data_IF_160278971922
#
_entry.id   IF_160278971922
#
_cell.length_a   1.000
_cell.length_b   1.000
_cell.length_c   1.000
_cell.angle_alpha   90.00
_cell.angle_beta   90.00
_cell.angle_gamma   90.00
#
_symmetry.space_group_name_H-M   'P 1'
#
loop_
_entity.id
_entity.type
_entity.pdbx_description
1 polymer ?
#
# COMPACT_ATOMS: atom_id res chain seq x y z
N UNK A 1 -35.79 40.25 -22.61
CA UNK A 1 -34.28 39.72 -22.11
C UNK A 1 -34.42 37.76 -21.41
N UNK A 2 -33.45 37.66 -22.57
CA UNK A 2 -33.19 35.86 -23.05
C UNK A 2 -32.26 35.60 -21.90
N UNK A 3 -32.50 35.10 -20.90
CA UNK A 3 -31.59 34.06 -20.18
C UNK A 3 -30.94 33.09 -20.90
N UNK A 4 -29.72 32.91 -20.71
CA UNK A 4 -28.99 32.06 -21.36
C UNK A 4 -28.45 30.81 -19.97
N UNK A 5 -29.27 29.77 -20.10
CA UNK A 5 -29.27 29.00 -18.73
C UNK A 5 -27.97 28.14 -19.67
N UNK A 6 -26.50 28.07 -18.68
CA UNK A 6 -25.41 27.71 -19.20
C UNK A 6 -25.80 26.17 -18.85
N UNK A 7 -25.58 25.15 -19.54
CA UNK A 7 -25.57 23.94 -19.35
C UNK A 7 -24.35 23.37 -18.77
N UNK A 8 -24.44 23.13 -17.41
CA UNK A 8 -23.78 22.40 -16.23
C UNK A 8 -23.73 21.04 -17.23
N UNK A 9 -22.72 20.85 -18.03
CA UNK A 9 -22.59 19.18 -18.48
C UNK A 9 -22.71 18.23 -16.63
N UNK A 10 -22.90 17.35 -16.66
CA UNK A 10 -22.38 16.53 -15.32
C UNK A 10 -21.52 15.47 -15.42
N UNK A 11 -20.11 16.53 -15.21
CA UNK A 11 -18.91 15.59 -15.42
C UNK A 11 -18.78 14.67 -15.05
N UNK A 12 -18.77 13.17 -16.02
CA UNK A 12 -18.33 12.11 -15.88
C UNK A 12 -17.36 12.19 -14.74
N UNK A 13 -17.54 10.83 -13.87
CA UNK A 13 -16.46 10.89 -12.89
C UNK A 13 -14.99 10.27 -13.73
N UNK A 14 -14.31 11.11 -13.39
CA UNK A 14 -12.73 10.76 -14.30
C UNK A 14 -12.25 9.57 -12.92
N UNK A 15 -12.29 8.05 -13.77
CA UNK A 15 -11.51 7.19 -13.42
C UNK A 15 -10.43 7.63 -13.03
N UNK A 16 -10.18 7.40 -11.82
CA UNK A 16 -8.61 7.64 -10.97
C UNK A 16 -7.83 6.63 -11.92
N UNK A 17 -7.28 7.21 -12.90
CA UNK A 17 -6.53 6.42 -13.70
C UNK A 17 -5.23 6.50 -12.42
N UNK A 18 -4.56 5.01 -12.58
CA UNK A 18 -3.42 5.05 -11.72
C UNK A 18 -2.50 5.89 -12.40
N UNK A 19 -1.29 6.80 -11.70
CA UNK A 19 -0.66 7.52 -11.96
C UNK A 19 0.61 7.11 -11.55
N UNK A 20 2.00 7.17 -12.43
CA UNK A 20 3.18 6.83 -12.63
C UNK A 20 3.76 8.07 -12.02
N UNK A 21 4.31 7.71 -10.66
CA UNK A 21 4.88 8.95 -9.99
C UNK A 21 6.64 8.61 -9.98
N UNK A 22 7.24 9.97 -10.17
CA UNK A 22 8.76 10.07 -10.04
C UNK A 22 9.30 10.14 -9.10
N UNK A 23 10.63 10.14 -8.43
CA UNK A 23 10.77 10.07 -7.27
C UNK A 23 10.48 11.37 -6.76
N UNK A 24 11.06 12.07 -7.45
CA UNK A 24 10.91 13.52 -7.09
C UNK A 24 9.18 14.33 -6.84
N UNK A 25 8.36 13.64 -7.18
CA UNK A 25 7.31 13.72 -6.95
C UNK A 25 6.81 12.92 -5.70
N UNK A 26 7.13 11.60 -5.52
CA UNK A 26 7.10 10.72 -3.89
C UNK A 26 7.80 11.43 -3.14
N UNK A 27 8.71 11.95 -3.01
CA UNK A 27 9.72 13.22 -2.26
C UNK A 27 8.47 14.09 -1.77
N UNK A 28 7.70 14.95 -3.22
CA UNK A 28 7.28 16.37 -2.56
C UNK A 28 5.90 15.68 -2.07
N UNK A 29 5.20 14.58 -2.56
CA UNK A 29 3.72 14.13 -1.61
C UNK A 29 4.34 13.77 -0.13
N UNK A 30 5.58 12.81 0.59
CA UNK A 30 6.04 12.44 1.23
C UNK A 30 6.91 13.26 2.48
N UNK A 31 6.89 14.65 1.79
CA UNK A 31 7.57 15.36 2.24
C UNK A 31 7.41 16.13 3.54
N UNK A 32 7.88 16.02 4.69
CA UNK A 32 8.10 16.02 6.60
C UNK A 32 6.85 14.91 6.62
N UNK A 33 6.63 13.67 6.18
CA UNK A 33 6.04 12.76 6.71
C UNK A 33 6.93 11.45 7.22
N UNK A 34 5.96 10.68 8.26
CA UNK A 34 6.35 9.39 9.11
C UNK A 34 5.17 8.70 8.36
N UNK A 35 5.92 7.34 7.71
CA UNK A 35 5.32 6.68 6.97
C UNK A 35 5.79 5.24 7.35
N UNK A 36 4.49 4.59 8.17
CA UNK A 36 4.95 3.18 8.85
C UNK A 36 4.22 2.28 8.16
N UNK A 37 4.90 1.23 7.87
CA UNK A 37 4.74 -0.14 6.78
C UNK A 37 4.68 -1.66 8.16
N UNK A 38 3.45 -1.90 7.98
CA UNK A 38 2.91 -3.41 9.05
C UNK A 38 2.83 -4.66 8.02
N UNK A 39 3.35 -5.49 7.91
CA UNK A 39 3.06 -6.58 7.41
C UNK A 39 3.63 -7.59 7.30
N UNK A 40 3.49 -8.18 6.00
CA UNK A 40 4.49 -10.11 5.81
C UNK A 40 5.89 -9.20 4.72
N UNK A 41 6.48 -10.39 4.24
CA UNK A 41 7.15 -10.18 2.93
C UNK A 41 6.59 -9.31 1.52
N UNK A 42 5.47 -9.23 1.47
CA UNK A 42 4.68 -8.45 0.83
C UNK A 42 4.62 -6.73 1.37
N UNK A 43 4.44 -6.51 1.99
CA UNK A 43 4.98 -5.34 3.05
C UNK A 43 6.14 -4.92 2.82
N UNK A 44 7.07 -5.82 3.13
CA UNK A 44 8.85 -5.43 2.94
C UNK A 44 9.35 -5.17 1.66
N UNK A 45 8.25 -5.51 0.57
CA UNK A 45 8.77 -5.47 -0.66
C UNK A 45 8.42 -4.07 -1.01
N UNK A 46 7.04 -3.78 -0.54
CA UNK A 46 6.06 -2.15 -0.30
C UNK A 46 6.91 -1.35 0.10
N UNK A 47 7.86 -1.53 1.19
CA UNK A 47 8.98 -0.47 2.18
C UNK A 47 10.17 -0.53 1.34
N UNK A 48 10.87 -1.59 0.61
CA UNK A 48 11.91 -1.69 0.37
C UNK A 48 12.03 -0.91 -1.21
N UNK A 49 10.63 -0.68 -1.97
CA UNK A 49 9.94 0.20 -3.29
C UNK A 49 9.97 1.46 -2.97
N UNK A 50 9.30 1.71 -1.93
CA UNK A 50 9.36 3.07 -1.46
C UNK A 50 10.51 3.62 -0.70
N UNK A 51 11.37 2.57 -0.79
CA UNK A 51 12.74 3.55 0.46
C UNK A 51 13.92 3.86 -1.44
N UNK A 52 13.48 2.71 -2.14
CA UNK A 52 14.12 2.61 -3.46
C UNK A 52 14.01 4.36 -4.20
N UNK A 53 12.23 4.20 -4.74
CA UNK A 53 11.49 5.38 -5.66
C UNK A 53 11.53 6.61 -4.32
N UNK A 54 11.84 6.48 -3.40
CA UNK A 54 12.32 7.92 -2.59
C UNK A 54 13.53 8.52 -2.91
N UNK A 55 14.38 7.67 -3.49
CA UNK A 55 16.03 8.05 -3.74
C UNK A 55 15.98 8.30 -5.26
N UNK A 56 15.55 7.37 -6.15
CA UNK A 56 15.95 6.97 -7.52
C UNK A 56 14.70 6.69 -8.62
N UNK A 57 14.29 6.58 -9.27
CA UNK A 57 13.45 5.89 -10.74
C UNK A 57 14.00 4.91 -11.00
N UNK A 58 14.33 3.96 -10.27
CA UNK A 58 14.53 2.63 -10.95
C UNK A 58 14.06 1.52 -9.93
N UNK A 59 13.91 0.06 -10.31
CA UNK A 59 13.26 -0.72 -9.88
C UNK A 59 13.77 -1.45 -9.01
N UNK A 60 13.03 -2.45 -8.00
CA UNK A 60 14.28 -3.50 -6.94
C UNK A 60 14.66 -4.47 -8.38
N UNK A 61 15.47 -4.64 -7.75
CA UNK A 61 16.59 -6.26 -8.44
C UNK A 61 15.42 -7.08 -7.94
N UNK A 62 15.83 -8.30 -8.59
CA UNK A 62 15.48 -9.40 -8.04
C UNK A 62 16.15 -9.91 -6.86
N UNK A 63 17.75 -10.31 -6.99
CA UNK A 63 17.96 -10.09 -5.60
C UNK A 63 17.80 -9.16 -4.55
N UNK A 64 17.46 -7.80 -4.42
CA UNK A 64 16.62 -7.01 -3.43
C UNK A 64 15.69 -7.65 -3.17
N UNK A 65 14.55 -8.12 -4.03
CA UNK A 65 13.76 -8.50 -3.63
C UNK A 65 13.36 -10.02 -2.61
N UNK A 66 14.35 -10.59 -2.72
CA UNK A 66 14.61 -12.00 -2.41
C UNK A 66 15.12 -11.94 -0.90
N UNK A 67 16.13 -10.46 -0.44
CA UNK A 67 17.03 -10.85 0.75
C UNK A 67 15.55 -9.58 1.64
N UNK A 68 16.04 -10.34 2.64
CA UNK A 68 15.73 -10.20 4.04
C UNK A 68 16.69 -9.93 5.41
N UNK A 69 16.61 -9.39 5.84
CA UNK A 69 16.87 -8.95 7.53
C UNK A 69 18.34 -8.37 6.84
N UNK A 70 18.84 -8.29 6.09
CA UNK A 70 19.98 -7.37 6.22
C UNK A 70 20.08 -6.23 6.65
N UNK A 71 21.45 -6.10 7.32
CA UNK A 71 22.10 -5.10 7.96
C UNK A 71 21.36 -3.56 7.37
N UNK A 72 21.38 -3.18 6.37
CA UNK A 72 20.95 -2.13 5.67
C UNK A 72 20.53 -2.53 4.20
N UNK A 73 19.65 -1.32 3.57
CA UNK A 73 19.16 -1.93 2.35
C UNK A 73 19.37 -0.10 1.88
N UNK A 74 19.55 0.17 0.97
CA UNK A 74 19.45 1.29 0.13
C UNK A 74 19.62 2.77 1.36
N UNK A 75 20.81 3.03 2.24
CA UNK A 75 20.58 3.74 3.38
C UNK A 75 19.48 3.60 3.96
N UNK A 76 18.85 2.67 4.32
CA UNK A 76 17.70 2.42 5.56
C UNK A 76 18.68 1.41 6.48
N UNK A 77 18.15 1.59 7.90
CA UNK A 77 19.19 0.58 9.21
C UNK A 77 17.80 -0.14 9.20
N UNK A 78 18.69 -1.51 9.57
CA UNK A 78 17.76 -2.65 10.45
C UNK A 78 17.79 -2.16 11.80
N UNK A 79 16.64 -2.18 11.91
CA UNK A 79 16.89 -1.49 13.48
C UNK A 79 16.54 -2.98 15.05
N UNK A 80 16.06 -3.98 14.57
CA UNK A 80 15.69 -5.20 15.08
C UNK A 80 15.66 -6.31 13.84
N UNK A 81 15.35 -7.56 14.79
CA UNK A 81 15.67 -8.74 14.64
C UNK A 81 16.60 -8.43 12.98
N UNK A 82 16.07 -9.87 11.82
CA UNK A 82 16.89 -10.00 10.90
C UNK A 82 18.00 -10.37 10.95
N UNK A 83 19.22 -9.77 10.69
CA UNK A 83 20.50 -10.35 10.48
C UNK A 83 21.01 -9.93 12.38
N UNK A 84 20.82 -8.88 13.05
CA UNK A 84 20.92 -8.29 14.55
C UNK A 84 20.11 -9.41 15.44
N UNK A 85 19.44 -10.56 14.89
CA UNK A 85 18.91 -11.95 15.68
C UNK A 85 19.23 -13.02 14.79
N UNK A 86 17.97 -13.97 15.20
CA UNK A 86 18.13 -15.15 14.08
C UNK A 86 17.31 -14.97 13.01
N UNK A 87 17.76 -15.48 11.83
CA UNK A 87 17.19 -15.76 10.57
C UNK A 87 16.45 -17.12 10.62
N UNK A 88 15.19 -16.95 10.95
CA UNK A 88 13.82 -17.66 10.86
C UNK A 88 12.71 -17.45 9.57
N UNK A 89 12.27 -18.71 9.88
CA UNK A 89 10.92 -18.54 9.16
C UNK A 89 9.29 -18.84 9.81
N UNK A 90 9.96 -18.79 11.34
CA UNK A 90 8.41 -19.19 12.40
C UNK A 90 7.79 -17.93 12.40
N UNK A 91 6.87 -18.20 13.57
CA UNK A 91 5.72 -16.94 14.17
C UNK A 91 6.37 -15.93 14.90
N UNK A 92 7.73 -15.94 15.23
CA UNK A 92 8.04 -15.99 16.10
C UNK A 92 9.47 -14.53 15.47
N UNK A 93 9.46 -14.55 13.74
CA UNK A 93 10.62 -13.75 13.47
C UNK A 93 9.96 -12.08 13.48
N UNK A 94 10.54 -11.69 13.80
CA UNK A 94 11.11 -9.91 13.49
C UNK A 94 11.58 -9.51 12.66
N UNK A 95 11.23 -8.45 12.44
CA UNK A 95 12.45 -7.66 11.70
C UNK A 95 11.66 -6.15 11.48
N UNK A 96 12.49 -4.82 12.07
CA UNK A 96 12.43 -3.82 11.96
C UNK A 96 13.55 -2.69 11.27
N UNK A 97 12.70 -2.25 10.15
CA UNK A 97 13.64 -1.04 9.13
C UNK A 97 13.19 0.08 9.42
N UNK A 98 14.23 0.78 9.60
CA UNK A 98 14.00 2.19 9.32
C UNK A 98 14.98 3.06 8.01
N UNK A 99 14.49 3.77 7.30
CA UNK A 99 14.57 4.92 6.26
C UNK A 99 14.74 6.30 6.92
N UNK A 100 15.63 7.26 6.48
CA UNK A 100 15.54 8.58 6.81
C UNK A 100 16.28 9.03 5.49
N UNK A 101 15.74 10.10 5.06
CA UNK A 101 16.20 10.59 3.68
C UNK A 101 17.41 11.49 4.38
N UNK A 102 18.53 11.89 3.66
CA UNK A 102 19.59 12.98 4.28
C UNK A 102 18.77 14.46 4.40
N UNK A 103 17.88 14.86 4.39
CA UNK A 103 17.32 15.86 4.25
C UNK A 103 16.71 15.88 5.58
N UNK A 104 16.33 14.70 5.95
CA UNK A 104 15.94 14.52 7.35
C UNK A 104 13.78 14.54 6.69
N UNK A 105 13.77 14.64 6.06
CA UNK A 105 12.04 15.04 5.56
C UNK A 105 11.53 14.20 5.33
N UNK A 106 11.53 12.68 4.92
CA UNK A 106 11.02 11.63 4.74
C UNK A 106 11.42 10.53 5.83
N UNK A 107 10.98 10.01 6.61
CA UNK A 107 11.10 8.91 7.77
C UNK A 107 9.68 7.92 7.34
N UNK A 108 10.48 6.47 6.81
CA UNK A 108 9.63 5.23 6.74
C UNK A 108 10.13 4.39 7.73
N UNK A 109 9.10 3.51 8.34
CA UNK A 109 9.47 2.78 9.14
C UNK A 109 8.73 1.49 8.85
N UNK A 110 9.42 0.30 8.71
CA UNK A 110 8.81 -1.25 8.20
C UNK A 110 9.23 -2.11 9.62
N UNK A 111 8.00 -2.71 9.73
CA UNK A 111 7.82 -3.94 11.09
C UNK A 111 7.08 -5.06 10.56
N UNK A 112 8.11 -6.06 10.60
CA UNK A 112 7.35 -7.02 10.21
C UNK A 112 6.62 -7.80 10.97
N UNK A 113 5.15 -8.51 10.60
CA UNK A 113 4.26 -9.06 11.46
C UNK A 113 4.01 -10.30 11.10
N UNK A 114 3.55 -11.38 11.95
CA UNK A 114 3.43 -12.42 11.50
C UNK A 114 1.99 -12.55 11.95
N UNK A 115 1.38 -11.61 12.86
CA UNK A 115 -0.29 -11.68 12.87
C UNK A 115 -0.21 -10.40 13.21
N UNK A 116 -1.89 -10.09 12.61
CA UNK A 116 -2.51 -8.90 12.80
C UNK A 116 -2.69 -8.29 14.00
N UNK A 117 -2.88 -9.21 14.83
CA UNK A 117 -2.39 -8.63 16.19
C UNK A 117 -2.52 -9.66 17.32
N UNK A 118 -1.03 -8.94 18.38
CA UNK A 118 -0.14 -9.48 18.82
C UNK A 118 0.11 -9.13 20.25
N UNK A 119 1.17 -9.32 21.07
CA UNK A 119 1.78 -8.28 21.74
C UNK A 119 2.61 -7.58 21.78
N UNK A 120 3.36 -7.99 20.41
CA UNK A 120 4.46 -7.73 19.39
C UNK A 120 3.83 -6.33 19.05
N UNK A 121 2.76 -6.59 18.39
CA UNK A 121 2.36 -5.31 17.46
C UNK A 121 1.52 -4.05 18.94
N UNK A 122 0.85 -4.67 20.39
CA UNK A 122 0.93 -3.54 21.30
C UNK A 122 2.01 -3.26 21.27
N UNK A 123 3.41 -3.49 21.61
CA UNK A 123 4.91 -2.98 21.91
C UNK A 123 5.04 -1.91 20.55
N UNK A 124 4.65 -1.97 19.33
CA UNK A 124 4.84 -1.04 17.85
C UNK A 124 3.76 -0.16 18.59
N UNK A 125 2.26 -0.54 18.89
CA UNK A 125 1.60 0.88 18.87
C UNK A 125 1.57 1.69 20.56
N UNK A 126 2.54 1.11 21.57
CA UNK A 126 3.30 1.82 22.41
C UNK A 126 3.92 2.83 21.88
N UNK A 127 5.03 2.58 20.98
CA UNK A 127 5.97 3.30 20.56
C UNK A 127 5.21 4.36 19.45
N UNK A 128 4.26 3.89 19.10
CA UNK A 128 3.83 4.80 17.75
C UNK A 128 2.66 6.16 19.10
N UNK A 129 2.46 5.64 20.22
CA UNK A 129 1.36 6.49 21.14
C UNK A 129 2.50 7.18 21.67
N UNK A 130 4.09 7.16 22.15
CA UNK A 130 4.81 8.12 22.65
C UNK A 130 6.28 8.55 21.61
N UNK A 131 6.19 8.22 20.57
CA UNK A 131 7.50 8.53 19.48
C UNK A 131 6.51 9.09 18.72
N UNK A 132 7.48 9.38 17.30
CA UNK A 132 6.79 10.63 16.14
C UNK A 132 5.28 9.80 15.94
N UNK A 133 4.96 10.49 15.56
CA UNK A 133 3.11 10.30 15.27
C UNK A 133 3.04 10.41 13.72
N UNK A 134 2.52 9.39 13.19
CA UNK A 134 2.84 8.37 11.72
C UNK A 134 1.47 9.52 11.25
N UNK A 135 1.73 10.16 9.74
CA UNK A 135 1.25 10.49 9.03
C UNK A 135 0.08 9.80 8.14
N UNK A 136 1.08 8.17 7.66
CA UNK A 136 0.34 6.95 6.69
C UNK A 136 0.49 6.03 7.47
N UNK A 137 -0.53 4.98 7.71
CA UNK A 137 0.04 3.96 8.09
C UNK A 137 -0.45 2.77 7.26
N UNK A 138 0.58 1.79 6.69
CA UNK A 138 0.23 0.73 5.27
C UNK A 138 -0.42 -0.43 6.50
N UNK A 139 -1.11 -1.37 6.45
CA UNK A 139 -1.11 -2.00 7.39
C UNK A 139 -1.83 -3.69 6.44
N UNK A 140 -1.22 -4.73 6.61
CA UNK A 140 -1.78 -5.83 5.96
C UNK A 140 -1.14 -7.45 6.59
N UNK A 141 -1.71 -8.11 7.11
CA UNK A 141 -1.35 -9.61 7.43
C UNK A 141 -1.62 -10.84 7.41
N UNK A 142 -3.17 -10.89 6.22
CA UNK A 142 -4.08 -11.63 6.39
C UNK A 142 -3.12 -13.40 5.79
N UNK A 143 -2.10 -13.11 5.08
CA UNK A 143 -1.59 -14.43 4.84
C UNK A 143 -0.97 -15.31 5.98
N UNK A 144 -0.27 -14.59 6.47
CA UNK A 144 -0.29 -15.04 8.09
C UNK A 144 -0.76 -15.61 8.98
N UNK A 145 -2.04 -14.77 9.22
CA UNK A 145 -2.98 -14.94 9.58
C UNK A 145 -3.55 -16.23 9.85
N UNK A 146 -3.73 -16.50 8.65
CA UNK A 146 -4.65 -17.67 7.70
C UNK A 146 -4.02 -18.81 7.69
N UNK A 147 -2.63 -18.69 7.13
CA UNK A 147 -1.79 -19.82 6.98
C UNK A 147 -0.80 -20.47 7.59
N UNK A 148 -0.51 -19.50 9.11
CA UNK A 148 0.52 -20.16 9.73
C UNK A 148 -0.29 -20.84 11.31
N UNK A 149 -1.75 -20.41 11.44
CA UNK A 149 -2.24 -20.35 12.96
C UNK A 149 -3.30 -21.72 13.31
N UNK A 150 -2.95 -22.57 12.17
CA UNK A 150 -3.90 -23.95 12.19
C UNK A 150 -5.43 -23.93 12.05
N UNK A 151 -6.41 -24.59 12.37
CA UNK A 151 -7.85 -24.97 11.94
C UNK A 151 -8.22 -23.48 11.93
N UNK A 152 -7.96 -22.80 13.28
CA UNK A 152 -8.94 -22.05 14.21
C UNK A 152 -8.30 -20.56 13.23
N UNK A 153 -7.89 -20.52 12.11
CA UNK A 153 -7.23 -19.06 11.69
C UNK A 153 -8.18 -18.37 11.50
N UNK A 154 -9.31 -18.67 10.46
CA UNK A 154 -10.24 -17.64 10.47
C UNK A 154 -10.99 -16.60 11.34
N UNK A 155 -11.32 -17.69 12.26
CA UNK A 155 -11.72 -16.68 14.08
C UNK A 155 -11.11 -16.11 14.65
N UNK A 156 -9.76 -16.37 14.62
CA UNK A 156 -8.68 -15.82 15.48
C UNK A 156 -8.12 -14.55 14.85
N UNK A 157 -8.32 -14.71 13.23
CA UNK A 157 -8.28 -13.68 12.47
C UNK A 157 -9.10 -12.21 12.44
N UNK A 158 -10.45 -12.85 12.44
CA UNK A 158 -11.65 -11.77 12.99
C UNK A 158 -11.40 -11.01 14.14
N UNK A 159 -11.29 -11.62 15.20
CA UNK A 159 -11.05 -11.22 16.57
C UNK A 159 -9.82 -10.39 16.75
N UNK A 160 -8.73 -10.72 16.20
CA UNK A 160 -7.60 -9.96 15.81
C UNK A 160 -8.04 -8.29 15.14
N UNK A 161 -8.58 -8.71 13.91
CA UNK A 161 -8.82 -7.34 13.51
C UNK A 161 -10.29 -6.07 14.32
N UNK A 162 -10.90 -7.31 14.88
CA UNK A 162 -11.66 -5.90 16.02
C UNK A 162 -10.54 -5.27 16.56
N UNK A 163 -9.80 -6.37 17.59
CA UNK A 163 -8.63 -5.84 18.38
C UNK A 163 -8.25 -4.36 17.75
N UNK A 164 -7.32 -4.98 16.64
CA UNK A 164 -6.14 -3.97 15.78
C UNK A 164 -6.85 -2.98 15.67
N UNK A 165 -8.24 -2.56 15.03
CA UNK A 165 -8.76 -1.27 14.57
C UNK A 165 -9.22 -0.52 15.66
N UNK A 166 -9.81 -1.41 16.60
CA UNK A 166 -10.55 -0.43 17.84
C UNK A 166 -8.95 0.13 18.22
N UNK A 167 -7.80 -0.62 18.49
CA UNK A 167 -6.43 0.34 19.07
C UNK A 167 -5.82 1.02 18.03
N UNK A 168 -5.97 1.07 16.55
CA UNK A 168 -6.07 2.02 16.01
C UNK A 168 -6.73 3.08 15.86
N UNK A 169 -7.70 2.88 16.13
CA UNK A 169 -8.96 4.07 16.80
C UNK A 169 -8.37 4.77 18.06
N UNK A 170 -7.34 4.08 18.73
CA UNK A 170 -7.01 4.69 19.99
C UNK A 170 -5.76 5.25 19.94
N UNK A 171 -4.72 4.66 19.46
CA UNK A 171 -3.80 5.32 19.35
C UNK A 171 -3.04 6.50 17.92
N UNK A 172 -3.84 5.91 16.77
CA UNK A 172 -3.54 6.87 15.80
C UNK A 172 -4.24 8.03 15.92
N UNK A 173 -3.13 9.51 15.00
CA UNK A 173 -4.13 10.62 15.42
C UNK A 173 -5.10 10.50 14.41
N UNK A 174 -5.90 11.32 14.45
CA UNK A 174 -7.32 11.75 13.68
C UNK A 174 -6.78 12.08 12.57
N UNK A 175 -5.45 12.81 12.42
CA UNK A 175 -4.79 13.52 10.58
C UNK A 175 -4.00 12.14 10.33
N UNK A 176 -4.04 10.59 10.99
CA UNK A 176 -3.38 9.89 10.31
C UNK A 176 -4.05 8.89 9.41
N UNK A 177 -3.63 8.64 8.00
CA UNK A 177 -4.39 7.67 7.06
C UNK A 177 -3.58 6.44 7.04
N UNK A 178 -4.61 5.48 7.38
CA UNK A 178 -4.82 4.08 7.37
C UNK A 178 -5.22 3.63 6.00
N UNK A 179 -4.27 2.82 5.55
CA UNK A 179 -4.82 2.58 4.23
C UNK A 179 -4.43 0.80 4.39
N UNK A 180 -5.13 0.20 4.16
CA UNK A 180 -5.32 -1.29 4.18
C UNK A 180 -5.08 -1.76 2.69
N UNK A 181 -3.68 -2.74 1.85
CA UNK A 181 -4.41 -3.59 0.82
C UNK A 181 -4.19 -4.51 0.92
N UNK A 182 -5.67 -5.05 0.50
CA UNK A 182 -6.17 -6.31 0.51
C UNK A 182 -5.03 -7.36 -0.01
N UNK A 183 -4.99 -8.61 0.26
CA UNK A 183 -4.15 -9.94 -0.26
C UNK A 183 -4.85 -9.92 -1.24
N UNK A 184 -3.68 -10.06 -2.47
CA UNK A 184 -3.77 -10.27 -3.92
C UNK A 184 -4.29 -11.44 -4.15
N UNK A 185 -4.74 -12.69 -3.60
CA UNK A 185 -4.96 -13.94 -3.58
C UNK A 185 -5.66 -14.57 -3.75
N UNK A 186 -6.55 -15.32 -4.51
CA UNK A 186 -7.57 -15.99 -5.25
C UNK A 186 -8.11 -16.89 -4.23
N UNK A 187 -7.12 -17.56 -3.19
CA UNK A 187 -7.77 -18.83 -2.42
C UNK A 187 -8.93 -18.24 -1.72
N UNK A 188 -9.97 -19.61 -1.02
CA UNK A 188 -11.08 -19.04 -0.56
C UNK A 188 -11.06 -18.38 0.43
N UNK A 189 -10.31 -19.09 1.77
CA UNK A 189 -9.64 -18.21 2.67
C UNK A 189 -9.30 -16.72 2.89
N UNK A 190 -8.83 -16.26 1.84
CA UNK A 190 -8.21 -15.06 1.74
C UNK A 190 -8.90 -14.40 1.20
N UNK A 191 -9.64 -14.58 0.28
CA UNK A 191 -11.09 -13.83 -0.17
C UNK A 191 -12.07 -13.21 0.85
N UNK A 192 -12.46 -14.49 1.62
CA UNK A 192 -13.02 -14.30 2.86
C UNK A 192 -12.88 -13.58 3.75
N UNK A 193 -11.13 -13.89 4.25
CA UNK A 193 -10.37 -12.87 4.98
C UNK A 193 -10.51 -11.46 4.66
N UNK A 194 -10.44 -11.13 3.61
CA UNK A 194 -10.52 -9.88 3.02
C UNK A 194 -11.68 -9.11 3.00
N UNK A 195 -12.35 -10.00 2.59
CA UNK A 195 -14.16 -9.12 3.03
C UNK A 195 -14.26 -8.81 3.97
N UNK A 196 -14.19 -9.62 5.24
CA UNK A 196 -14.35 -9.07 6.30
C UNK A 196 -13.46 -8.20 6.37
N UNK A 197 -11.97 -8.17 6.51
CA UNK A 197 -11.44 -7.34 6.82
C UNK A 197 -11.69 -5.41 6.36
N UNK A 198 -12.10 -5.58 4.88
CA UNK A 198 -12.66 -4.88 3.98
C UNK A 198 -14.24 -4.19 4.58
N UNK A 199 -14.95 -5.25 5.30
CA UNK A 199 -16.29 -4.37 5.96
C UNK A 199 -16.04 -3.41 7.35
N UNK A 200 -15.27 -4.13 8.35
CA UNK A 200 -14.85 -3.74 9.25
C UNK A 200 -13.83 -2.44 9.12
N UNK A 201 -13.37 -2.58 7.92
CA UNK A 201 -12.16 -0.99 7.87
C UNK A 201 -13.70 0.01 7.60
N UNK A 202 -14.30 -0.48 6.75
CA UNK A 202 -15.80 0.74 6.55
C UNK A 202 -16.24 0.87 7.64
N UNK A 203 -16.46 0.03 8.63
CA UNK A 203 -17.05 0.76 10.27
C UNK A 203 -15.87 1.47 10.84
N UNK A 204 -14.67 1.03 10.77
CA UNK A 204 -13.97 2.48 11.61
C UNK A 204 -13.07 3.65 10.26
N UNK A 205 -13.83 3.61 9.39
CA UNK A 205 -13.81 4.45 8.73
C UNK A 205 -12.36 4.47 8.04
N UNK A 206 -11.79 3.67 8.00
CA UNK A 206 -10.34 3.11 7.32
C UNK A 206 -9.96 2.92 5.60
N UNK A 207 -9.38 3.32 5.05
CA UNK A 207 -9.41 3.41 3.27
C UNK A 207 -8.50 1.85 3.01
N UNK A 208 -8.85 1.02 2.20
CA UNK A 208 -8.68 -0.08 1.52
C UNK A 208 -8.34 -0.05 0.40
N UNK A 209 -7.27 -0.79 -0.31
CA UNK A 209 -6.92 -0.46 -1.50
C UNK A 209 -6.69 -2.03 -1.93
N UNK A 210 -7.87 -2.33 -2.59
CA UNK A 210 -8.24 -3.69 -3.03
C UNK A 210 -7.12 -4.25 -4.68
N UNK A 211 -6.16 -5.55 -3.98
CA UNK A 211 -5.14 -5.34 -4.74
C UNK A 211 -5.44 -7.40 -5.51
N UNK A 212 -6.75 -7.18 -4.65
CA UNK A 212 -7.40 -8.35 -5.72
C UNK A 212 -8.02 -8.02 -6.77
N UNK A 213 -8.68 -6.77 -6.67
CA UNK A 213 -9.08 -6.20 -8.32
C UNK A 213 -8.09 -5.78 -8.91
N UNK A 214 -6.89 -4.68 -8.51
CA UNK A 214 -6.14 -4.77 -9.55
C UNK A 214 -5.33 -5.30 -10.12
N UNK A 215 -5.04 -6.58 -9.37
CA UNK A 215 -4.07 -7.75 -9.97
C UNK A 215 -4.21 -8.78 -10.59
N UNK A 216 -5.54 -8.79 -10.65
CA UNK A 216 -6.75 -10.19 -11.12
C UNK A 216 -6.13 -10.57 -12.34
N UNK A 217 -5.60 -9.96 -13.48
CA UNK A 217 -5.28 -10.24 -14.73
C UNK A 217 -3.53 -9.78 -14.90
N UNK A 218 -3.31 -9.77 -13.92
CA UNK A 218 -1.33 -9.43 -13.36
C UNK A 218 -0.57 -11.06 -13.50
N UNK A 219 -1.25 -12.41 -13.47
CA UNK A 219 -1.20 -13.62 -12.93
C UNK A 219 0.54 -13.89 -13.74
N UNK A 220 1.35 -13.26 -14.77
CA UNK A 220 2.61 -13.19 -15.30
C UNK A 220 3.58 -12.83 -14.07
N UNK A 221 2.77 -11.73 -13.93
CA UNK A 221 3.73 -11.12 -12.53
C UNK A 221 4.17 -11.79 -11.14
N UNK A 222 3.47 -12.89 -10.93
CA UNK A 222 3.08 -13.29 -9.91
C UNK A 222 4.14 -14.90 -9.59
N UNK A 223 5.14 -15.38 -8.99
CA UNK A 223 6.30 -16.20 -8.81
C UNK A 223 5.13 -17.45 -8.70
N UNK A 224 6.06 -18.43 -8.75
CA UNK A 224 5.46 -19.97 -8.88
C UNK A 224 5.01 -20.50 -7.89
N UNK A 225 5.55 -19.72 -6.65
CA UNK A 225 5.08 -19.81 -5.26
C UNK A 225 3.58 -19.46 -4.96
N UNK A 226 3.18 -19.17 -5.59
CA UNK A 226 1.68 -18.09 -5.72
C UNK A 226 1.59 -16.93 -4.76
N UNK A 227 2.08 -16.41 -4.32
CA UNK A 227 2.37 -15.51 -3.09
C UNK A 227 3.19 -14.14 -3.56
N UNK A 228 4.02 -14.56 -4.01
CA UNK A 228 5.34 -13.41 -4.32
C UNK A 228 5.01 -12.75 -5.70
N UNK A 229 5.72 -11.46 -5.36
CA UNK A 229 5.25 -10.69 -7.37
C UNK A 229 6.75 -10.01 -7.41
N UNK A 230 6.82 -9.92 -8.74
CA UNK A 230 8.35 -9.35 -9.16
C UNK A 230 8.08 -8.01 -8.74
N UNK A 231 8.86 -7.27 -9.36
CA UNK A 231 9.32 -6.07 -8.85
C UNK A 231 8.55 -4.77 -10.29
N UNK A 232 7.91 -5.54 -10.88
CA UNK A 232 7.27 -4.62 -11.66
C UNK A 232 5.76 -4.88 -11.30
N UNK A 233 5.34 -5.67 -10.49
CA UNK A 233 4.21 -5.78 -9.61
C UNK A 233 4.17 -5.14 -8.32
N UNK A 234 5.27 -4.92 -8.12
CA UNK A 234 5.68 -4.21 -6.60
C UNK A 234 5.90 -2.32 -6.73
N UNK A 235 6.17 -2.66 -7.96
CA UNK A 235 6.24 -1.30 -7.99
C UNK A 235 4.56 -0.49 -8.56
N UNK A 236 4.32 -1.27 -9.11
CA UNK A 236 2.67 -0.58 -9.67
C UNK A 236 1.91 -0.57 -8.39
N UNK A 237 2.26 -1.25 -7.62
CA UNK A 237 1.44 -1.15 -6.06
C UNK A 237 1.56 -0.11 -5.33
N UNK A 238 3.02 -0.12 -5.10
CA UNK A 238 3.23 1.27 -4.57
C UNK A 238 2.79 2.72 -5.18
N UNK A 239 2.68 2.48 -6.79
CA UNK A 239 1.78 3.60 -7.43
C UNK A 239 0.33 3.97 -7.22
N UNK A 240 -0.01 2.52 -7.02
CA UNK A 240 -1.63 2.73 -6.33
C UNK A 240 -1.83 2.83 -5.15
N UNK A 241 -0.68 2.82 -3.84
CA UNK A 241 -0.96 3.28 -2.91
C UNK A 241 -0.52 4.95 -2.83
N UNK A 242 0.28 5.41 -3.84
CA UNK A 242 0.61 6.54 -3.49
C UNK A 242 -0.27 7.45 -4.33
N UNK A 243 -0.89 6.94 -5.29
CA UNK A 243 -2.46 7.86 -6.00
C UNK A 243 -2.89 7.51 -4.88
N UNK A 244 -3.87 6.88 -4.03
CA UNK A 244 -4.79 6.59 -3.34
C UNK A 244 -4.10 7.69 -2.41
N UNK A 245 -3.08 7.92 -2.14
CA UNK A 245 -2.34 8.83 -0.70
C UNK A 245 -2.66 10.44 -1.34
N UNK A 246 -2.67 10.46 -2.41
CA UNK A 246 -2.48 11.63 -3.09
C UNK A 246 -4.03 12.38 -3.18
N UNK A 247 -4.75 11.60 -3.85
CA UNK A 247 -6.32 11.53 -3.72
C UNK A 247 -6.63 11.81 -2.03
N UNK A 248 -6.68 11.09 -1.22
CA UNK A 248 -7.16 11.27 -0.01
C UNK A 248 -6.59 12.12 0.79
N UNK A 249 -5.07 13.08 0.47
CA UNK A 249 -5.24 13.79 1.04
C UNK A 249 -4.93 15.50 -0.05
N UNK A 250 -6.11 15.26 -0.77
CA UNK A 250 -6.33 16.43 -2.30
C UNK A 250 -5.30 16.57 -2.81
N UNK A 251 -3.92 16.26 -3.05
CA UNK A 251 -2.74 16.83 -3.63
C UNK A 251 -3.22 16.32 -4.98
N UNK A 252 -2.53 17.16 -5.64
CA UNK A 252 -2.91 17.21 -7.17
C UNK A 252 -1.93 16.53 -7.86
N UNK A 253 -2.04 15.13 -8.74
CA UNK A 253 -1.04 14.45 -9.36
C UNK A 253 -0.89 15.37 -10.70
N UNK A 254 0.66 15.05 -11.19
CA UNK A 254 0.64 14.83 -12.90
C UNK A 254 -0.13 14.20 -13.76
N UNK A 255 -0.62 15.32 -14.63
CA UNK A 255 -1.91 15.05 -15.72
C UNK A 255 -1.06 14.15 -16.71
N UNK A 256 -0.25 13.38 -16.72
CA UNK A 256 0.13 12.68 -17.73
C UNK A 256 -0.89 11.60 -18.77
N UNK A 257 -0.52 11.78 -20.23
CA UNK A 257 -1.50 11.39 -21.23
C UNK A 257 -0.99 10.11 -21.36
N UNK A 258 -1.62 8.94 -20.20
CA UNK A 258 -1.48 7.39 -20.20
C UNK A 258 -2.23 6.79 -21.05
N UNK A 259 -1.82 5.91 -22.34
CA UNK A 259 -2.94 5.18 -22.97
C UNK A 259 -3.75 4.63 -21.81
N UNK A 260 -5.19 4.85 -22.14
CA UNK A 260 -6.22 4.40 -20.76
C UNK A 260 -6.05 2.49 -21.36
N UNK A 261 -6.20 1.81 -20.53
CA UNK A 261 -6.25 0.50 -20.10
C UNK A 261 -5.16 -0.21 -20.07
N UNK A 262 -4.00 -0.37 -20.00
CA UNK A 262 -2.75 -1.06 -19.83
C UNK A 262 -3.02 -1.15 -18.38
N UNK A 263 -2.93 -2.36 -17.79
CA UNK A 263 -2.48 -2.57 -16.17
C UNK A 263 -0.80 -2.09 -15.45
N UNK A 264 -0.32 -2.49 -16.27
CA UNK A 264 1.26 -1.94 -16.29
C UNK A 264 2.19 -1.15 -17.18
N UNK A 265 3.07 -0.51 -16.76
CA UNK A 265 3.38 0.10 -17.72
C UNK A 265 4.57 -0.24 -18.46
N UNK A 266 5.03 -0.11 -19.72
CA UNK A 266 5.68 -0.39 -20.63
C UNK A 266 6.89 -0.97 -20.54
N UNK A 267 7.64 -2.07 -20.49
CA UNK A 267 8.76 -2.20 -20.54
C UNK A 267 9.89 -0.87 -20.73
N UNK A 268 9.62 -0.34 -21.84
CA UNK A 268 10.35 0.90 -21.82
C UNK A 268 10.54 1.78 -21.12
N UNK A 269 9.62 2.66 -20.11
CA UNK A 269 9.77 3.65 -19.08
C UNK A 269 10.46 2.85 -17.92
N UNK A 270 11.22 1.41 -17.74
CA UNK A 270 12.20 1.17 -16.77
C UNK A 270 13.25 1.01 -17.81
N UNK A 271 14.17 1.93 -17.79
CA UNK A 271 15.39 1.63 -18.74
C UNK A 271 16.36 0.22 -18.04
N UNK A 272 16.01 -0.74 -18.83
CA UNK A 272 16.50 -1.77 -18.29
C UNK A 272 17.24 -2.65 -19.70
N UNK A 273 18.66 -2.40 -19.50
CA UNK A 273 19.61 -2.98 -20.09
C UNK A 273 19.98 -4.81 -19.50
N UNK A 274 18.94 -5.56 -20.32
CA UNK A 274 18.31 -6.87 -20.21
C UNK A 274 19.75 -7.98 -20.20
N UNK A 275 20.88 -7.72 -20.93
CA UNK A 275 21.88 -8.35 -20.68
C UNK A 275 23.19 -9.20 -19.62
N UNK A 276 22.76 -8.77 -18.52
CA UNK A 276 23.52 -9.72 -17.59
C UNK A 276 22.46 -10.63 -16.58
N UNK A 277 22.85 -11.39 -16.17
CA UNK A 277 22.08 -12.45 -15.37
C UNK A 277 21.20 -13.08 -15.53
N UNK A 278 21.81 -13.80 -17.21
CA UNK A 278 21.78 -15.14 -17.62
C UNK A 278 22.64 -15.84 -16.89
N UNK A 279 23.16 -16.12 -15.65
CA UNK A 279 24.06 -17.52 -15.14
C UNK A 279 23.63 -18.27 -14.02
N UNK A 280 22.89 -19.38 -14.12
CA UNK A 280 22.49 -19.75 -13.08
C UNK A 280 23.40 -20.21 -11.90
N UNK A 281 22.97 -20.71 -10.61
CA UNK A 281 23.39 -21.43 -9.77
C UNK A 281 22.41 -22.39 -9.56
N UNK A 282 22.24 -23.63 -9.64
CA UNK A 282 21.51 -24.90 -9.20
C UNK A 282 22.22 -25.55 -8.06
N UNK A 283 21.82 -25.83 -7.04
CA UNK A 283 21.70 -26.61 -5.86
C UNK A 283 21.32 -25.52 -4.57
N UNK A 284 20.45 -26.03 -3.88
CA UNK A 284 20.19 -25.55 -2.31
C UNK A 284 19.03 -26.16 -1.52
N UNK A 285 18.48 -27.32 -1.53
CA UNK A 285 18.07 -27.89 -0.54
C UNK A 285 16.32 -28.23 -0.79
N UNK A 286 15.76 -28.41 -1.78
CA UNK A 286 14.27 -29.50 -1.47
C UNK A 286 14.46 -30.50 -0.17
N UNK A 287 13.25 -29.85 0.61
CA UNK A 287 12.64 -30.68 1.64
C UNK A 287 11.45 -31.24 1.11
N UNK A 288 10.66 -32.47 1.62
CA UNK A 288 9.43 -33.11 0.65
C UNK A 288 8.15 -33.09 1.17
N UNK A 289 7.32 -33.09 0.27
CA UNK A 289 5.58 -33.22 0.07
C UNK A 289 4.47 -32.18 0.10
N UNK A 290 4.21 -31.84 -0.73
CA UNK A 290 2.62 -32.85 -1.23
C UNK A 290 2.40 -32.78 -2.83
N UNK A 291 2.26 -33.23 -3.32
CA UNK A 291 2.18 -33.51 -5.19
C UNK A 291 0.57 -33.21 -5.07
N UNK A 292 0.25 -32.04 -5.77
CA UNK A 292 -1.22 -32.04 -6.26
C UNK A 292 -1.10 -32.25 -7.76
N UNK A 293 -2.09 -33.37 -8.09
CA UNK A 293 -2.41 -33.63 -8.96
C UNK A 293 -3.62 -32.61 -9.28
N UNK A 294 -3.55 -31.77 -10.49
CA UNK A 294 -4.79 -31.22 -10.62
C UNK A 294 -6.19 -32.06 -11.64
N UNK A 295 -7.20 -31.53 -10.55
CA UNK A 295 -8.23 -32.37 -11.28
C UNK A 295 -8.57 -31.51 -12.92
N UNK A 296 -9.66 -32.18 -13.32
CA UNK A 296 -10.21 -31.01 -14.36
C UNK A 296 -11.43 -30.38 -13.99
N UNK A 297 -11.34 -28.79 -14.66
CA UNK A 297 -11.96 -27.90 -14.46
C UNK A 297 -14.12 -28.38 -14.75
N UNK A 298 -14.75 -27.78 -14.17
CA UNK A 298 -16.03 -27.98 -14.77
C UNK A 298 -16.96 -26.85 -15.70
N UNK A 299 -17.60 -27.53 -16.41
CA UNK A 299 -17.95 -26.46 -17.59
C UNK A 299 -19.02 -25.30 -16.72
N UNK A 300 -18.82 -24.28 -18.17
CA UNK A 300 -20.38 -22.93 -17.04
C UNK A 300 -20.77 -23.15 -17.72
N UNK A 301 -22.15 -22.79 -16.69
CA UNK A 301 -23.59 -22.99 -16.55
C UNK A 301 -24.15 -21.40 -17.01
N UNK A 302 -24.70 -21.30 -17.89
CA UNK A 302 -25.54 -20.09 -18.32
C UNK A 302 -26.67 -19.44 -17.67
N UNK A 303 -26.29 -18.12 -16.90
CA UNK A 303 -27.44 -17.73 -16.26
C UNK A 303 -27.73 -16.53 -17.24
N UNK A 304 -29.57 -15.99 -16.73
CA UNK A 304 -30.22 -14.99 -17.65
C UNK A 304 -29.93 -13.37 -17.12
N UNK A 305 -29.95 -12.70 -18.36
CA UNK A 305 -30.23 -11.17 -17.74
C UNK A 305 -31.69 -10.92 -17.52
N UNK A 306 -31.32 -9.76 -16.75
CA UNK A 306 -33.05 -8.79 -16.71
C UNK A 306 -32.53 -7.58 -17.05
N UNK A 307 -33.32 -6.92 -17.68
CA UNK A 307 -33.26 -5.46 -18.03
C UNK A 307 -34.15 -4.59 -17.04
N UNK A 308 -33.84 -3.74 -16.23
CA UNK A 308 -35.31 -3.01 -15.86
C UNK A 308 -34.70 -1.43 -15.26
N UNK A 309 -34.75 -0.61 -15.69
CA UNK A 309 -34.59 0.95 -14.76
C UNK A 309 -35.48 1.60 -14.17
N UNK A 310 -35.17 2.32 -12.68
CA UNK A 310 -36.12 3.04 -12.73
C UNK A 310 -35.00 4.32 -11.39
N UNK A 311 -35.47 5.53 -11.57
CA UNK A 311 -34.73 6.78 -11.34
C UNK A 311 -35.28 6.93 -9.64
N UNK A 312 -34.26 7.48 -8.95
CA UNK A 312 -34.37 8.37 -7.84
C UNK A 312 -34.81 8.18 -6.62
N UNK A 313 -34.29 8.76 -5.59
CA UNK A 313 -33.61 10.21 -5.36
C UNK A 313 -33.10 10.28 -4.86
N UNK A 314 -32.22 11.54 -4.71
CA UNK A 314 -30.27 11.82 -3.89
C UNK A 314 -30.12 12.03 -2.68
N UNK A 315 -29.15 11.82 -2.28
CA UNK A 315 -28.33 12.60 -0.95
C UNK A 315 -27.25 12.58 -1.66
N UNK A 316 -26.53 13.75 -1.64
CA UNK A 316 -25.39 14.16 -1.22
C UNK A 316 -24.96 14.35 -0.41
N UNK A 317 -23.51 13.88 0.06
CA UNK A 317 -22.51 14.29 0.54
C UNK A 317 -21.21 13.53 0.89
N UNK A 318 -19.94 13.66 0.45
CA UNK A 318 -18.96 13.65 1.17
C UNK A 318 -18.42 11.95 0.46
N UNK A 319 -18.62 12.00 -0.68
CA UNK A 319 -17.56 10.68 -1.16
C UNK A 319 -16.55 10.59 -1.66
N UNK A 320 -15.45 9.26 -1.13
CA UNK A 320 -14.13 9.43 -1.33
C UNK A 320 -14.62 8.94 -3.52
N UNK A 321 -13.70 9.82 -3.81
CA UNK A 321 -14.00 9.96 -5.52
C UNK A 321 -13.31 8.29 -6.38
N UNK A 322 -12.84 7.12 -5.43
CA UNK A 322 -12.16 5.88 -5.99
C UNK A 322 -13.35 5.49 -6.22
N UNK A 323 -13.74 4.78 -7.11
CA UNK A 323 -15.11 3.64 -7.05
C UNK A 323 -14.53 2.92 -8.66
N UNK A 324 -13.67 1.65 -8.49
CA UNK A 324 -13.89 0.33 -9.46
C UNK A 324 -15.00 -0.51 -8.82
N UNK A 325 -15.45 -1.08 -9.58
CA UNK A 325 -16.74 -2.20 -9.77
C UNK A 325 -15.78 -3.32 -8.67
N UNK A 326 -15.26 -3.00 -7.33
CA UNK A 326 -14.92 -3.43 -6.66
C UNK A 326 -15.71 -4.90 -6.34
N UNK A 327 -15.14 -6.13 -5.49
CA UNK A 327 -16.28 -7.24 -4.91
C UNK A 327 -16.42 -7.43 -3.60
N UNK A 328 -15.13 -6.03 -2.98
CA UNK A 328 -15.33 -5.61 -1.39
C UNK A 328 -15.66 -4.24 -1.37
N UNK A 329 -16.39 -3.51 -2.11
CA UNK A 329 -17.16 -2.29 -2.19
C UNK A 329 -18.17 -2.07 -0.75
N UNK A 330 -17.80 -1.34 -0.08
CA UNK A 330 -18.72 -1.32 1.50
C UNK A 330 -19.10 -0.05 1.26
N UNK A 331 -20.41 -0.04 1.36
CA UNK A 331 -21.49 1.60 1.15
C UNK A 331 -21.30 1.82 2.56
N UNK A 332 -20.49 3.43 2.85
CA UNK A 332 -20.65 3.69 4.19
C UNK A 332 -22.49 3.74 4.62
N UNK A 333 -22.57 2.93 5.74
CA UNK A 333 -23.75 3.44 6.24
C UNK A 333 -24.01 4.37 7.38
N UNK A 334 -24.94 5.63 7.17
CA UNK A 334 -24.90 6.88 7.62
C UNK A 334 -25.00 7.28 9.13
N UNK A 335 -23.92 6.45 9.90
CA UNK A 335 -23.69 6.87 11.24
C UNK A 335 -23.07 7.96 11.59
N UNK A 336 -22.73 8.89 12.70
CA UNK A 336 -21.93 10.03 13.27
C UNK A 336 -20.78 9.23 13.75
N UNK A 337 -19.81 9.11 12.83
CA UNK A 337 -18.05 8.55 12.91
C UNK A 337 -16.75 9.54 13.01
N UNK A 338 -16.65 9.74 13.76
CA UNK A 338 -15.14 10.56 13.85
C UNK A 338 -14.69 10.87 12.33
N UNK A 339 -14.90 12.10 11.85
CA UNK A 339 -14.87 12.16 10.86
C UNK A 339 -12.93 12.56 11.06
N UNK A 340 -12.11 11.87 10.83
CA UNK A 340 -10.45 11.49 10.41
C UNK A 340 -10.53 12.46 9.63
N UNK A 341 -9.78 13.39 9.62
CA UNK A 341 -9.44 15.06 8.95
C UNK A 341 -8.75 14.19 7.40
N UNK A 342 -9.58 14.55 6.67
CA UNK A 342 -8.47 13.89 5.57
C UNK A 342 -7.85 14.89 5.50
N UNK A 343 -7.52 15.97 5.47
CA UNK A 343 -6.92 17.17 5.12
C UNK A 343 -5.20 17.00 6.29
N UNK A 344 -3.87 17.06 5.57
CA UNK A 344 -2.63 17.38 6.82
C UNK A 344 -2.94 18.75 6.83
N UNK A 345 -2.72 19.57 8.00
CA UNK A 345 -2.47 20.80 8.05
C UNK A 345 -1.17 20.93 7.66
N UNK A 346 -0.15 20.30 7.33
CA UNK A 346 1.41 20.10 6.82
C UNK A 346 1.15 20.38 5.63
N UNK A 347 -0.07 20.93 4.81
CA UNK A 347 0.17 20.94 3.58
C UNK A 347 1.36 21.72 2.76
N UNK A 348 1.80 21.60 1.79
CA UNK A 348 2.93 21.69 0.59
C UNK A 348 2.93 23.24 0.85
N UNK A 349 3.61 24.13 0.99
CA UNK A 349 3.77 25.58 1.12
C UNK A 349 4.17 25.41 -0.42
N UNK A 350 3.92 25.72 -1.23
CA UNK A 350 3.96 26.33 -2.77
C UNK A 350 5.48 27.02 -2.54
N UNK A 351 6.72 26.35 -2.38
CA UNK A 351 7.92 27.03 -2.96
C UNK A 351 7.88 27.77 -3.79
N UNK A 352 7.39 29.33 -3.43
CA UNK A 352 8.06 30.59 -4.30
C UNK A 352 9.52 30.23 -4.07
N UNK A 353 10.50 30.30 -5.30
CA UNK A 353 11.68 30.61 -4.91
C UNK A 353 12.03 31.59 -4.42
N UNK A 354 12.36 32.01 -3.12
CA UNK A 354 13.00 32.97 -2.51
C UNK A 354 14.70 32.38 -2.98
N UNK A 355 14.66 33.52 -4.00
CA UNK A 355 16.50 33.97 -4.45
C UNK A 355 16.73 34.55 -3.42
N UNK A 356 17.44 33.66 -2.53
CA UNK A 356 18.58 34.32 -1.24
C UNK A 356 19.37 34.70 -2.16
N UNK A 357 19.51 36.49 -1.86
CA UNK A 357 20.53 37.53 -2.66
C UNK A 357 22.05 37.33 -2.01
N UNK A 358 23.31 37.30 -2.95
CA UNK A 358 24.29 36.69 -2.04
C UNK A 358 25.19 37.34 -1.51
N UNK A 359 25.38 36.41 -0.66
CA UNK A 359 26.51 37.06 0.73
C UNK A 359 27.49 37.96 0.32
N UNK A 360 26.94 39.40 0.86
CA UNK A 360 28.27 40.24 1.32
C UNK A 360 29.36 39.74 1.88
N UNK A 361 30.45 39.99 1.76
CA UNK A 361 31.25 39.90 2.62
C UNK A 361 31.75 41.16 3.10
N UNK A 362 31.49 40.80 4.74
CA UNK A 362 31.62 41.56 5.93
C UNK A 362 32.68 41.14 6.74
N UNK A 363 33.74 42.21 6.50
CA UNK A 363 35.32 42.31 7.47
C UNK A 363 34.41 42.27 9.02
N UNK A 364 35.16 41.97 9.65
CA UNK A 364 34.85 42.03 11.23
C UNK A 364 36.13 43.29 11.97
N UNK A 365 35.40 44.58 12.15
CA UNK A 365 36.49 45.31 13.22
C UNK A 365 36.99 44.73 14.54
N UNK A 366 37.98 44.72 14.90
CA UNK A 366 38.38 44.83 16.50
C UNK A 366 38.87 43.53 16.91
#
# INVERSE_FOLDING_TARGET
MVFCLENEEPRLPLRSAMVHLQASEVQQLLHNKFVVILGDSIQRAVYKDLVLLLQRDSLLTAAQLKAKGELSFEQDQLVAGGQLGELHNGTQYREVRQFCSGSGHHLVRFYFLTRVYSEYLEGVLEELTYGPAPDLVIINSCLWDLSRYGRCSMESYRENLERVFVRMDQVLPDSCLLLQPLAGSLRRDVVEGNFYSATLAGDHCFDVLDLHFHFRHAVQHRHRDGVHWDQHAHRHLSHLLLTHVADAWGVELPKRDYPSGQPFPPHEFFNYNSTEDFSMSSHLGCGPGVNFVPGPLPPPVPGPIPHGQHRGPVVHRGMPRCAPNSPYHVPRMGGPCRQRLRHSDRLIHTNKLDRQPPAHSGTWPG
#
